data_IF_709775711228
#
_entry.id   IF_709775711228
#
_cell.length_a   1.000
_cell.length_b   1.000
_cell.length_c   1.000
_cell.angle_alpha   90.00
_cell.angle_beta   90.00
_cell.angle_gamma   90.00
#
_symmetry.space_group_name_H-M   'P 1'
#
loop_
_entity.id
_entity.type
_entity.pdbx_description
1 polymer ?
#
# COMPACT_ATOMS: atom_id res chain seq x y z
N UNK A 1 12.50 -15.33 4.26
CA UNK A 1 11.27 -15.15 3.52
C UNK A 1 10.55 -14.37 3.98
N UNK A 2 9.44 -14.56 5.24
CA UNK A 2 8.51 -12.98 6.19
C UNK A 2 8.36 -12.39 6.06
N UNK A 3 9.84 -11.99 6.24
CA UNK A 3 10.71 -10.93 6.76
C UNK A 3 10.71 -9.83 5.23
N UNK A 4 10.64 -10.74 4.53
CA UNK A 4 11.24 -10.00 3.06
C UNK A 4 9.80 -10.22 2.34
N UNK A 5 9.19 -10.66 2.39
CA UNK A 5 7.53 -10.36 2.23
C UNK A 5 6.94 -9.00 2.55
N UNK A 6 7.18 -8.73 4.13
CA UNK A 6 6.64 -7.90 4.72
C UNK A 6 7.04 -6.61 4.16
N UNK A 7 8.41 -6.70 4.14
CA UNK A 7 9.71 -5.52 3.43
C UNK A 7 9.02 -5.14 1.85
N UNK A 8 8.63 -6.47 0.87
CA UNK A 8 8.56 -6.19 -0.47
C UNK A 8 6.63 -5.61 -0.09
N UNK A 9 6.18 -5.77 0.28
CA UNK A 9 4.37 -5.69 0.60
C UNK A 9 4.72 -3.91 1.02
N UNK A 10 5.94 -3.27 1.77
CA UNK A 10 6.16 -1.67 2.15
C UNK A 10 6.01 -1.51 0.99
N UNK A 11 7.10 -1.47 0.14
CA UNK A 11 8.09 -1.70 -1.28
C UNK A 11 6.61 -1.30 -1.98
N UNK A 12 5.39 -2.48 -2.19
CA UNK A 12 4.39 -2.40 -2.62
C UNK A 12 3.11 -1.47 -2.34
N UNK A 13 3.07 -0.89 -1.18
CA UNK A 13 2.02 -0.20 -0.79
C UNK A 13 2.53 1.26 -1.19
N UNK A 14 4.04 1.86 -0.93
CA UNK A 14 4.47 2.88 -1.61
C UNK A 14 4.27 3.59 -3.18
N UNK A 15 3.68 2.25 -4.19
CA UNK A 15 3.99 1.83 -5.23
C UNK A 15 3.00 2.38 -5.69
N UNK A 16 2.08 1.79 -5.25
CA UNK A 16 0.32 1.95 -5.01
C UNK A 16 0.08 3.21 -4.45
N UNK A 17 0.58 3.71 -3.65
CA UNK A 17 0.51 5.22 -3.61
C UNK A 17 0.98 6.26 -4.37
N UNK A 18 2.17 6.07 -4.99
CA UNK A 18 2.56 6.62 -5.90
C UNK A 18 1.39 6.29 -7.35
N UNK A 19 1.23 5.45 -7.73
CA UNK A 19 -0.03 5.64 -8.86
C UNK A 19 -1.15 6.14 -8.51
N UNK A 20 -1.69 5.78 -7.37
CA UNK A 20 -2.52 6.97 -7.23
C UNK A 20 -2.70 8.22 -7.20
N UNK A 21 -1.49 8.64 -6.77
CA UNK A 21 -1.39 10.06 -6.54
C UNK A 21 -0.94 10.69 -8.27
N UNK A 22 -0.17 10.40 -8.85
CA UNK A 22 -0.20 10.39 -10.70
C UNK A 22 -1.74 10.31 -11.23
N UNK A 23 -2.20 9.23 -10.85
CA UNK A 23 -3.42 9.13 -11.56
C UNK A 23 -4.36 10.24 -10.70
N UNK A 24 -4.28 10.59 -9.43
CA UNK A 24 -5.00 11.89 -9.72
C UNK A 24 -4.99 13.37 -9.33
N UNK A 25 -3.14 13.29 -10.34
CA UNK A 25 -2.58 14.86 -10.90
C UNK A 25 -3.62 15.11 -12.67
N UNK A 26 -3.50 13.67 -13.00
CA UNK A 26 -3.72 13.10 -14.46
C UNK A 26 -5.00 13.56 -14.66
N UNK A 27 -6.43 13.82 -13.53
CA UNK A 27 -7.23 14.52 -13.33
C UNK A 27 -8.56 13.14 -14.53
N UNK A 28 -8.05 12.45 -15.52
CA UNK A 28 -9.20 12.20 -16.41
C UNK A 28 -9.98 10.83 -16.07
N UNK A 29 -10.39 10.68 -14.81
CA UNK A 29 -11.10 9.41 -14.17
C UNK A 29 -12.72 9.78 -14.06
N UNK A 30 -13.53 9.24 -14.44
CA UNK A 30 -14.63 9.47 -14.07
C UNK A 30 -15.09 9.20 -12.99
N UNK A 31 -14.49 8.03 -11.63
CA UNK A 31 -14.70 7.49 -10.74
C UNK A 31 -13.69 8.02 -9.93
N UNK A 32 -13.06 9.04 -10.15
CA UNK A 32 -12.52 9.81 -9.23
C UNK A 32 -12.36 9.15 -7.42
N UNK A 33 -13.42 8.88 -6.79
CA UNK A 33 -13.81 8.57 -5.92
C UNK A 33 -13.42 7.20 -4.84
N UNK A 34 -13.60 6.30 -6.53
CA UNK A 34 -13.87 4.53 -6.32
C UNK A 34 -12.09 4.75 -6.12
N UNK A 35 -11.55 5.41 -7.02
CA UNK A 35 -9.79 5.32 -6.87
C UNK A 35 -8.73 5.54 -5.73
N UNK A 36 -9.79 6.69 -5.21
CA UNK A 36 -9.02 6.87 -3.90
C UNK A 36 -9.67 5.82 -2.52
N UNK A 37 -10.77 5.61 -2.34
CA UNK A 37 -11.02 4.61 -1.57
C UNK A 37 -10.39 3.15 -1.73
N UNK A 38 -10.46 2.54 -3.14
CA UNK A 38 -9.62 1.19 -2.88
C UNK A 38 -8.36 1.77 -3.34
N UNK A 39 -7.72 2.59 -3.40
CA UNK A 39 -6.14 3.19 -3.67
C UNK A 39 -5.96 3.26 -2.09
N UNK A 40 -6.29 3.77 -1.31
CA UNK A 40 -6.36 3.84 0.30
C UNK A 40 -6.43 2.26 1.20
N UNK A 41 -7.54 1.98 0.88
CA UNK A 41 -7.77 0.71 1.45
C UNK A 41 -6.64 -0.40 0.95
N UNK A 42 -6.13 -0.42 0.06
CA UNK A 42 -4.79 -1.16 -0.74
C UNK A 42 -3.57 -0.67 0.04
N UNK A 43 -3.66 0.30 0.16
CA UNK A 43 -2.31 1.27 0.98
C UNK A 43 -2.10 0.74 2.33
N UNK A 44 -3.35 1.05 2.89
CA UNK A 44 -3.71 0.32 4.45
C UNK A 44 -3.54 -0.67 4.72
N UNK A 45 -3.80 -1.77 3.85
CA UNK A 45 -3.89 -3.33 4.32
C UNK A 45 -2.62 -3.84 3.78
N UNK A 46 -1.57 -3.07 2.74
CA UNK A 46 -0.55 -3.55 2.30
C UNK A 46 0.77 -3.33 3.61
N UNK A 47 0.20 -2.08 3.72
CA UNK A 47 1.35 -1.39 5.43
C UNK A 47 0.66 -2.56 6.42
N UNK A 48 -0.61 -2.48 6.69
CA UNK A 48 -0.91 -3.19 8.17
C UNK A 48 -0.25 -4.55 7.77
N UNK A 49 -0.72 -5.51 6.66
CA UNK A 49 -0.06 -6.81 6.84
C UNK A 49 1.57 -6.82 6.72
N UNK A 50 2.31 -5.80 6.07
CA UNK A 50 4.12 -5.84 5.62
C UNK A 50 4.31 -5.42 6.97
N UNK A 51 3.46 -4.64 8.39
CA UNK A 51 4.30 -4.52 9.62
C UNK A 51 4.07 -5.73 10.45
N UNK A 52 2.78 -5.77 10.26
CA UNK A 52 2.28 -7.22 11.06
C UNK A 52 3.48 -8.49 10.83
N UNK A 53 3.91 -8.78 9.53
CA UNK A 53 5.21 -9.76 9.03
C UNK A 53 6.61 -9.41 9.72
N UNK A 54 6.42 -8.26 9.62
CA UNK A 54 8.05 -7.91 10.18
C UNK A 54 7.93 -7.81 11.90
N UNK A 55 6.97 -7.20 12.49
CA UNK A 55 6.83 -7.14 13.76
C UNK A 55 6.57 -8.51 14.65
N UNK A 56 6.27 -9.53 14.08
CA UNK A 56 5.94 -11.09 14.33
C UNK A 56 7.50 -11.47 15.08
N UNK A 57 9.09 -10.83 14.26
CA UNK A 57 9.90 -11.10 15.08
C UNK A 57 11.02 -10.11 15.62
N UNK A 58 10.40 -9.37 15.88
CA UNK A 58 10.83 -8.14 17.20
C UNK A 58 10.32 -8.58 18.97
N UNK A 59 9.70 -9.68 19.08
CA UNK A 59 9.88 -10.54 20.54
C UNK A 59 10.80 -11.19 20.49
N UNK A 60 11.66 -10.81 21.69
CA UNK A 60 13.26 -11.69 22.10
C UNK A 60 14.64 -11.86 20.85
#
# INVERSE_FOLDING_TARGET
MRKEIGKWLMDVAKYVATAVLITSFLGEIQEKWIVYTIGILTVISCLAIGLFLIKERKEV
#
